data_IF_604229409704
#
_entry.id   IF_604229409704
#
_cell.length_a   1.000
_cell.length_b   1.000
_cell.length_c   1.000
_cell.angle_alpha   90.00
_cell.angle_beta   90.00
_cell.angle_gamma   90.00
#
_symmetry.space_group_name_H-M   'P 1'
#
loop_
_entity.id
_entity.type
_entity.pdbx_description
1 polymer ?
#
# COMPACT_ATOMS: atom_id res chain seq x y z
N UNK A 1 -11.11 -6.34 19.92
CA UNK A 1 -12.41 -7.04 19.73
C UNK A 1 -11.68 -8.45 18.38
N UNK A 2 -12.26 -9.22 18.84
CA UNK A 2 -12.44 -10.39 18.15
C UNK A 2 -13.61 -11.16 17.55
N UNK A 3 -13.75 -11.55 16.45
CA UNK A 3 -15.08 -11.82 15.74
C UNK A 3 -15.14 -13.47 15.17
N UNK A 4 -16.13 -14.07 15.78
CA UNK A 4 -16.11 -15.94 15.85
C UNK A 4 -16.65 -15.85 14.43
N UNK A 5 -15.82 -16.51 13.18
CA UNK A 5 -16.48 -16.89 11.91
C UNK A 5 -16.41 -18.05 11.48
N UNK A 6 -17.37 -19.25 11.64
CA UNK A 6 -17.14 -20.54 10.96
C UNK A 6 -16.91 -20.88 9.46
N UNK A 7 -16.15 -21.57 9.25
CA UNK A 7 -15.79 -22.20 8.09
C UNK A 7 -15.37 -23.18 8.20
N UNK A 8 -16.63 -23.57 6.47
CA UNK A 8 -16.41 -25.00 6.12
C UNK A 8 -15.05 -25.01 5.23
N UNK A 9 -14.10 -26.16 5.91
CA UNK A 9 -12.55 -25.75 5.06
C UNK A 9 -12.71 -27.20 4.40
N UNK A 10 -12.09 -27.14 3.05
CA UNK A 10 -12.40 -28.84 2.35
C UNK A 10 -11.39 -29.59 2.88
N UNK A 11 -11.54 -30.76 3.10
CA UNK A 11 -11.05 -31.71 4.05
C UNK A 11 -9.39 -31.98 3.28
N UNK A 12 -9.38 -31.90 1.93
CA UNK A 12 -7.41 -31.58 1.39
C UNK A 12 -6.89 -30.68 2.42
N UNK A 13 -7.31 -29.46 2.39
CA UNK A 13 -6.98 -28.37 2.63
C UNK A 13 -6.67 -28.41 4.58
N UNK A 14 -7.67 -28.81 5.45
CA UNK A 14 -7.37 -29.10 6.58
C UNK A 14 -6.10 -29.80 6.64
N UNK A 15 -5.83 -30.97 6.04
CA UNK A 15 -5.09 -32.04 6.30
C UNK A 15 -3.97 -31.31 6.09
N UNK A 16 -3.20 -30.37 5.61
CA UNK A 16 -2.00 -30.37 4.67
C UNK A 16 -2.10 -28.87 5.86
N UNK A 17 -2.88 -28.32 6.97
CA UNK A 17 -2.79 -27.40 7.72
C UNK A 17 -2.77 -28.09 8.93
N UNK A 18 -2.86 -28.78 9.28
CA UNK A 18 -2.81 -29.87 10.35
C UNK A 18 -1.37 -30.49 10.40
N UNK A 19 -0.92 -30.71 9.03
CA UNK A 19 0.61 -31.48 9.26
C UNK A 19 1.41 -30.01 9.59
N UNK A 20 1.54 -29.27 8.92
CA UNK A 20 1.89 -28.14 9.37
C UNK A 20 2.29 -27.21 10.85
N UNK A 21 1.07 -27.52 10.96
CA UNK A 21 0.80 -26.83 12.57
C UNK A 21 1.33 -27.84 13.55
N UNK A 22 1.22 -29.40 13.37
CA UNK A 22 2.17 -30.26 13.83
C UNK A 22 3.70 -30.28 13.59
N UNK A 23 4.40 -29.75 12.13
CA UNK A 23 5.52 -29.55 12.27
C UNK A 23 6.19 -28.60 12.85
N UNK A 24 5.38 -26.99 12.63
CA UNK A 24 5.57 -25.84 13.66
C UNK A 24 5.12 -25.86 15.36
N UNK A 25 4.87 -27.47 15.86
CA UNK A 25 4.52 -27.09 16.88
C UNK A 25 3.67 -25.97 17.65
N UNK A 26 2.71 -25.65 16.62
CA UNK A 26 1.50 -23.95 16.76
C UNK A 26 0.45 -25.38 16.75
N UNK A 27 -0.83 -24.11 17.18
CA UNK A 27 -2.24 -24.96 17.05
C UNK A 27 -2.54 -24.57 15.93
N UNK A 28 -3.88 -25.17 15.40
CA UNK A 28 -4.29 -25.00 14.20
C UNK A 28 -4.88 -24.17 13.63
N UNK A 29 -5.36 -23.16 15.07
CA UNK A 29 -5.98 -21.95 14.73
C UNK A 29 -4.98 -21.08 14.44
N UNK A 30 -3.72 -21.14 15.32
CA UNK A 30 -2.37 -20.29 14.63
C UNK A 30 -1.98 -20.22 13.57
N UNK A 31 -2.02 -21.38 12.20
CA UNK A 31 -1.89 -21.56 11.33
C UNK A 31 -2.83 -20.98 10.42
N UNK A 32 -4.00 -21.44 10.75
CA UNK A 32 -5.36 -20.83 9.64
C UNK A 32 -4.79 -19.09 9.45
N UNK A 33 -4.72 -18.53 11.24
CA UNK A 33 -4.78 -17.13 11.63
C UNK A 33 -3.71 -16.44 10.40
N UNK A 34 -2.54 -17.25 10.21
CA UNK A 34 -1.39 -16.85 9.57
C UNK A 34 -1.50 -16.90 8.13
N UNK A 35 -2.64 -18.20 7.96
CA UNK A 35 -2.75 -18.21 6.68
C UNK A 35 -3.51 -16.89 5.67
N UNK A 36 -4.58 -16.81 6.79
CA UNK A 36 -5.64 -15.32 6.16
C UNK A 36 -4.93 -14.34 6.23
N UNK A 37 -3.78 -13.73 7.42
CA UNK A 37 -3.09 -12.65 7.46
C UNK A 37 -2.13 -12.73 6.14
N UNK A 38 -1.42 -13.56 5.93
CA UNK A 38 -0.77 -13.44 4.50
C UNK A 38 -1.95 -13.57 3.62
N UNK A 39 -3.01 -14.03 3.27
CA UNK A 39 -3.72 -13.88 2.24
C UNK A 39 -4.93 -12.73 2.25
N UNK A 40 -4.81 -11.79 3.42
CA UNK A 40 -5.75 -10.84 3.73
C UNK A 40 -5.46 -9.65 2.98
N UNK A 41 -6.44 -8.64 2.86
CA UNK A 41 -6.29 -7.62 2.04
C UNK A 41 -4.75 -6.64 2.36
N UNK A 42 -4.12 -5.95 1.34
CA UNK A 42 -3.00 -5.28 2.43
C UNK A 42 -3.06 -4.20 3.19
N UNK A 43 -2.60 -3.72 4.49
CA UNK A 43 -3.02 -2.35 5.46
C UNK A 43 -2.27 -1.95 5.03
N UNK A 44 -3.15 -0.60 4.98
CA UNK A 44 -2.70 0.86 5.35
C UNK A 44 -2.38 1.37 6.68
N UNK A 45 -1.94 0.34 7.78
CA UNK A 45 -2.10 1.30 9.02
C UNK A 45 -0.11 1.54 9.12
N UNK A 46 0.37 0.76 8.41
CA UNK A 46 1.49 0.92 8.70
C UNK A 46 2.55 2.50 8.07
N UNK A 47 1.75 3.40 7.41
CA UNK A 47 1.69 4.73 6.81
C UNK A 47 1.86 5.96 7.79
N UNK A 48 2.96 7.18 7.96
CA UNK A 48 1.73 8.08 8.29
C UNK A 48 0.58 8.64 8.84
N UNK A 49 -0.09 8.89 9.68
CA UNK A 49 -1.78 9.48 9.83
C UNK A 49 -1.87 9.85 8.75
N UNK A 50 -1.65 10.78 8.47
CA UNK A 50 -1.63 11.80 7.51
C UNK A 50 -2.29 11.27 6.06
N UNK A 51 -1.78 10.49 5.94
CA UNK A 51 -1.91 9.73 4.49
C UNK A 51 -3.02 8.24 5.10
N UNK A 52 -3.47 7.58 5.71
CA UNK A 52 -3.83 6.68 6.60
C UNK A 52 -4.99 6.75 5.85
N UNK A 53 -6.21 7.86 6.06
CA UNK A 53 -7.50 8.07 5.64
C UNK A 53 -7.40 8.54 3.84
N UNK A 54 -6.63 8.84 3.12
CA UNK A 54 -6.53 8.86 1.96
C UNK A 54 -6.49 6.88 1.41
N UNK A 55 -5.66 6.54 1.96
CA UNK A 55 -4.88 4.98 0.93
C UNK A 55 -6.32 4.23 2.26
N UNK A 56 -7.34 4.17 3.71
CA UNK A 56 -8.03 3.26 3.51
C UNK A 56 -9.63 3.67 2.40
N UNK A 57 -9.07 4.65 1.49
CA UNK A 57 -10.33 4.92 0.45
C UNK A 57 -10.28 3.93 -0.76
N UNK A 58 -8.98 3.60 -0.98
CA UNK A 58 -8.56 2.83 -1.89
C UNK A 58 -9.32 1.53 -2.01
N UNK A 59 -9.65 0.78 -0.70
CA UNK A 59 -10.14 -0.57 -0.21
C UNK A 59 -11.71 -0.63 -0.69
N UNK A 60 -12.18 0.52 -1.20
CA UNK A 60 -13.45 0.36 -1.72
C UNK A 60 -13.76 0.97 -3.45
N UNK A 61 -12.47 1.15 -3.84
CA UNK A 61 -12.18 1.16 -5.18
C UNK A 61 -12.50 0.35 -5.57
N UNK A 62 -12.84 0.12 -7.42
CA UNK A 62 -13.01 -1.01 -8.06
C UNK A 62 -11.86 -1.22 -8.93
N UNK A 63 -11.64 -1.98 -9.50
CA UNK A 63 -10.33 -2.50 -10.20
C UNK A 63 -9.81 -1.58 -11.82
N UNK A 64 -10.83 -0.91 -11.82
CA UNK A 64 -10.64 0.19 -13.00
C UNK A 64 -9.82 1.34 -12.70
N UNK A 65 -10.48 1.87 -11.76
CA UNK A 65 -9.89 3.14 -10.62
C UNK A 65 -8.86 2.86 -9.79
N UNK A 66 -8.86 1.79 -9.60
CA UNK A 66 -7.24 1.05 -8.70
C UNK A 66 -6.13 1.63 -10.09
N UNK A 67 -6.87 0.74 -11.46
CA UNK A 67 -5.37 0.89 -12.18
C UNK A 67 -5.43 2.21 -12.94
N UNK A 68 -6.37 3.13 -12.90
CA UNK A 68 -5.73 4.72 -13.32
C UNK A 68 -4.83 5.14 -12.08
N UNK A 69 -5.30 4.87 -10.74
CA UNK A 69 -3.91 5.31 -9.96
C UNK A 69 -2.68 4.77 -10.04
N UNK A 70 -2.67 3.09 -9.90
CA UNK A 70 -1.81 2.99 -10.39
C UNK A 70 -0.80 3.07 -11.35
N UNK A 71 -1.57 3.39 -12.72
CA UNK A 71 -0.55 3.93 -13.95
C UNK A 71 -0.63 5.68 -13.66
N UNK A 72 -1.02 5.96 -12.75
CA UNK A 72 -0.76 7.91 -12.74
C UNK A 72 0.33 8.44 -12.97
N UNK A 73 0.64 9.44 -13.82
CA UNK A 73 1.68 9.93 -14.04
C UNK A 73 1.88 11.64 -13.08
N UNK A 74 3.22 11.47 -12.54
CA UNK A 74 3.31 13.33 -11.71
C UNK A 74 3.17 14.39 -12.97
N UNK A 75 2.64 15.39 -13.07
CA UNK A 75 2.89 16.51 -13.99
C UNK A 75 4.33 16.71 -14.48
N UNK A 76 4.92 16.76 -15.46
CA UNK A 76 6.02 17.53 -15.81
C UNK A 76 6.16 19.21 -14.94
N UNK A 77 5.33 19.67 -15.01
CA UNK A 77 5.56 20.97 -14.00
C UNK A 77 5.74 21.13 -12.68
N UNK A 78 5.23 19.88 -12.16
CA UNK A 78 5.45 19.59 -10.52
C UNK A 78 7.15 18.92 -10.34
N UNK A 79 7.62 18.15 -11.31
CA UNK A 79 8.77 17.60 -10.97
C UNK A 79 9.78 18.80 -11.74
N UNK A 80 9.45 19.61 -12.62
CA UNK A 80 10.46 20.69 -13.16
C UNK A 80 10.68 21.60 -11.62
N UNK A 81 8.82 22.18 -11.31
CA UNK A 81 9.48 23.18 -9.88
C UNK A 81 9.95 22.01 -8.62
N UNK A 82 9.66 21.26 -8.45
CA UNK A 82 10.46 20.74 -7.46
C UNK A 82 12.21 20.84 -7.50
N UNK A 83 12.25 20.18 -8.21
CA UNK A 83 14.07 20.04 -9.14
C UNK A 83 14.73 21.59 -9.50
N UNK A 84 13.81 22.25 -9.36
CA UNK A 84 14.07 23.73 -9.54
C UNK A 84 14.36 24.18 -7.75
N UNK A 85 13.59 24.25 -6.73
CA UNK A 85 13.91 24.65 -4.99
C UNK A 85 14.74 23.82 -4.66
N UNK A 86 15.33 22.50 -5.47
CA UNK A 86 16.40 21.61 -4.47
C UNK A 86 17.51 22.61 -4.95
N UNK A 87 17.80 22.60 -6.52
CA UNK A 87 18.53 23.11 -7.22
C UNK A 87 18.96 24.57 -6.33
N UNK A 88 17.98 25.27 -6.54
CA UNK A 88 18.09 26.12 -5.63
C UNK A 88 18.39 26.59 -3.85
N UNK A 89 17.90 25.21 -3.03
CA UNK A 89 18.68 25.33 -1.82
C UNK A 89 19.92 24.76 -2.04
N UNK A 90 20.44 23.95 -2.92
CA UNK A 90 22.32 24.15 -2.45
C UNK A 90 22.87 25.32 -2.76
N UNK A 91 21.91 25.80 -3.54
CA UNK A 91 22.88 27.40 -3.96
C UNK A 91 22.77 28.51 -3.06
N UNK A 92 21.35 28.79 -2.66
CA UNK A 92 21.19 29.94 -2.01
C UNK A 92 20.01 29.13 -0.54
N UNK A 93 19.99 30.69 -0.19
CA UNK A 93 19.32 30.16 0.84
C UNK A 93 17.49 30.63 0.15
N UNK A 94 16.18 29.39 0.70
CA UNK A 94 14.90 29.43 0.50
C UNK A 94 14.07 30.22 0.88
N UNK A 95 13.75 31.44 0.51
CA UNK A 95 12.22 32.47 1.07
C UNK A 95 11.59 31.13 1.82
N UNK A 96 10.54 32.05 2.90
CA UNK A 96 10.08 31.65 3.43
C UNK A 96 8.52 30.69 2.54
N UNK A 97 8.26 30.94 1.89
CA UNK A 97 7.38 30.93 1.27
C UNK A 97 7.83 29.72 0.02
N UNK A 98 8.99 29.54 -0.63
CA UNK A 98 9.76 28.43 -1.03
C UNK A 98 9.96 27.57 -0.35
N UNK A 99 10.50 27.59 0.86
CA UNK A 99 10.64 26.03 1.61
C UNK A 99 9.29 25.69 1.95
N UNK A 100 7.94 26.55 2.37
CA UNK A 100 6.74 25.85 2.39
C UNK A 100 6.42 25.10 1.17
N UNK A 101 6.76 25.57 -0.31
CA UNK A 101 6.08 25.40 -1.28
C UNK A 101 6.96 23.77 -1.27
N UNK A 102 8.02 23.99 -0.99
CA UNK A 102 9.07 22.75 -1.39
C UNK A 102 8.53 21.65 -0.27
N UNK A 103 8.08 21.78 1.21
CA UNK A 103 7.46 20.47 2.33
C UNK A 103 6.53 20.39 0.91
N UNK A 104 5.66 21.01 0.67
CA UNK A 104 3.71 20.82 0.72
C UNK A 104 4.62 19.73 -0.81
N UNK A 105 5.41 20.22 -1.86
CA UNK A 105 5.59 19.62 -3.32
C UNK A 105 6.35 17.91 -2.67
N UNK A 106 6.87 17.77 -1.28
CA UNK A 106 7.31 17.05 -0.76
C UNK A 106 6.34 15.64 -0.88
N UNK A 107 5.77 16.49 0.57
CA UNK A 107 4.18 15.26 0.96
C UNK A 107 3.49 15.17 -0.26
N UNK A 108 3.18 16.12 -0.90
CA UNK A 108 2.10 15.50 -2.50
C UNK A 108 2.84 14.31 -3.09
N UNK A 109 4.39 14.46 -3.39
CA UNK A 109 5.36 13.17 -3.46
C UNK A 109 4.85 11.70 -2.54
N UNK A 110 5.03 11.81 -1.68
CA UNK A 110 4.77 11.06 -0.55
C UNK A 110 3.60 10.20 -1.04
N UNK A 111 2.30 11.15 -0.71
CA UNK A 111 0.89 10.90 -0.96
C UNK A 111 0.58 10.17 -1.89
N UNK A 112 1.14 10.77 -3.59
CA UNK A 112 1.08 10.19 -4.52
C UNK A 112 1.72 8.82 -5.24
N UNK A 113 2.67 8.33 -3.98
CA UNK A 113 3.85 7.57 -4.35
C UNK A 113 2.97 6.24 -3.48
N UNK A 114 2.47 6.53 -2.30
CA UNK A 114 1.55 5.91 -1.14
C UNK A 114 0.38 5.25 -1.76
N UNK A 115 -0.66 6.21 -2.77
CA UNK A 115 -1.64 5.77 -3.33
C UNK A 115 -1.20 4.66 -4.46
N UNK A 116 0.11 4.58 -5.10
CA UNK A 116 0.15 4.19 -6.30
C UNK A 116 0.80 2.79 -5.34
N UNK A 117 1.26 2.27 -4.59
CA UNK A 117 1.90 1.28 -3.61
C UNK A 117 0.74 0.43 -3.17
N UNK A 118 -0.47 1.21 -2.80
CA UNK A 118 -1.42 0.68 -2.13
C UNK A 118 -2.41 -0.13 -3.34
N UNK A 119 -2.69 0.91 -4.28
CA UNK A 119 -3.38 0.55 -5.13
C UNK A 119 -3.05 -0.91 -5.88
N UNK A 120 -1.41 -0.71 -6.56
CA UNK A 120 -1.37 -2.11 -6.93
C UNK A 120 -0.62 -3.03 -5.89
N UNK A 121 -1.02 -2.91 -4.74
CA UNK A 121 -1.30 -4.15 -3.75
C UNK A 121 -2.75 -4.77 -3.60
N UNK A 122 -3.44 -3.81 -3.43
CA UNK A 122 -5.00 -4.09 -3.80
C UNK A 122 -4.94 -4.74 -5.12
N UNK A 123 -4.60 -4.27 -6.26
CA UNK A 123 -4.89 -4.86 -7.36
C UNK A 123 -3.83 -6.45 -7.66
N UNK A 124 -2.67 -6.72 -6.95
CA UNK A 124 -2.52 -7.81 -6.79
C UNK A 124 -2.45 -8.56 -6.20
N UNK A 125 -3.51 -8.94 -4.63
CA UNK A 125 -3.97 -9.41 -3.77
C UNK A 125 -5.40 -9.82 -4.58
N UNK A 126 -6.11 -8.57 -5.23
CA UNK A 126 -7.38 -9.68 -6.32
C UNK A 126 -6.91 -10.35 -7.23
N UNK A 127 -5.77 -10.71 -7.74
CA UNK A 127 -4.71 -11.78 -8.46
C UNK A 127 -4.76 -10.71 -9.51
N UNK A 128 -4.87 -9.78 -9.63
CA UNK A 128 -4.53 -9.01 -11.17
C UNK A 128 -2.59 -9.11 -11.43
N UNK A 129 -2.03 -9.42 -12.58
CA UNK A 129 -0.94 -9.25 -12.60
C UNK A 129 -0.47 -8.10 -12.91
N UNK A 130 0.12 -7.75 -12.06
CA UNK A 130 0.55 -6.17 -12.08
C UNK A 130 2.09 -5.93 -12.49
N UNK A 131 2.90 -6.39 -13.60
CA UNK A 131 3.77 -6.32 -14.01
C UNK A 131 4.69 -5.22 -13.62
N UNK A 132 5.49 -4.97 -13.52
CA UNK A 132 6.06 -3.92 -12.74
C UNK A 132 6.28 -2.73 -13.51
N UNK A 133 4.98 -1.79 -12.28
CA UNK A 133 5.07 -0.55 -13.18
C UNK A 133 6.35 0.33 -12.88
N UNK A 134 7.53 0.59 -13.32
CA UNK A 134 8.55 0.89 -13.45
C UNK A 134 8.30 2.46 -13.81
N UNK A 135 9.09 3.24 -12.46
CA UNK A 135 9.57 4.13 -13.62
C UNK A 135 8.35 5.37 -13.26
#
# INVERSE_FOLDING_TARGET
MAETVVLKIPEALYQRLAIAAGATQRSLEDVILQALQIGSPPTWKDVPEEFQTDLASLDRLDDNSLWQIANSKKTTLEMERYDFLLSKQQETELTDSERLELEQLRTDSDRFMLRKSQAVAILKWRGHNVVRLAG
#
